data_IF_395217675447
#
_entry.id   IF_395217675447
#
_cell.length_a   1.000
_cell.length_b   1.000
_cell.length_c   1.000
_cell.angle_alpha   90.00
_cell.angle_beta   90.00
_cell.angle_gamma   90.00
#
_symmetry.space_group_name_H-M   'P 1'
#
loop_
_entity.id
_entity.type
_entity.pdbx_description
1 polymer ?
#
# COMPACT_ATOMS: atom_id res chain seq x y z
N UNK A 1 22.71 -8.73 -21.06
CA UNK A 1 21.64 -9.18 -19.95
C UNK A 1 22.03 -7.64 -18.35
N UNK A 2 20.88 -6.58 -18.94
CA UNK A 2 21.24 -5.85 -18.03
C UNK A 2 20.18 -5.96 -16.63
N UNK A 3 20.95 -6.66 -15.46
CA UNK A 3 19.65 -6.73 -13.96
C UNK A 3 19.35 -5.11 -13.81
N UNK A 4 18.86 -4.68 -14.29
CA UNK A 4 18.29 -3.05 -12.87
C UNK A 4 17.96 -3.91 -11.83
N UNK A 5 19.16 -3.31 -11.37
CA UNK A 5 18.77 -3.57 -9.08
C UNK A 5 18.23 -2.80 -9.53
N UNK A 6 16.76 -2.68 -9.07
CA UNK A 6 15.83 -2.04 -8.95
C UNK A 6 16.22 -1.41 -7.14
N UNK A 7 16.51 -0.18 -6.51
CA UNK A 7 17.15 0.43 -5.87
C UNK A 7 16.22 0.17 -4.39
N UNK A 8 16.33 -1.00 -4.00
CA UNK A 8 15.18 -1.43 -2.73
C UNK A 8 15.42 -0.07 -1.66
N UNK A 9 14.45 1.07 -1.73
CA UNK A 9 14.35 2.34 -0.65
C UNK A 9 14.03 1.51 0.68
N UNK A 10 15.42 1.40 1.21
CA UNK A 10 15.48 0.97 2.54
C UNK A 10 13.80 1.93 3.48
N UNK A 11 13.21 0.59 3.82
CA UNK A 11 11.74 1.46 4.11
C UNK A 11 12.42 1.33 5.67
N UNK A 12 12.08 2.53 6.66
CA UNK A 12 12.37 2.62 8.09
C UNK A 12 11.30 1.90 8.45
N UNK A 13 11.25 0.61 8.93
CA UNK A 13 10.00 -0.46 9.66
C UNK A 13 9.85 0.28 10.97
N UNK A 14 9.08 1.45 11.30
CA UNK A 14 8.52 1.59 12.92
C UNK A 14 7.57 0.97 13.04
N UNK A 15 7.29 -0.59 13.75
CA UNK A 15 5.52 -0.88 14.36
C UNK A 15 4.70 -0.32 15.14
N UNK A 16 5.22 0.62 15.71
CA UNK A 16 4.58 2.08 16.53
C UNK A 16 3.94 3.01 15.82
N UNK A 17 4.53 3.16 14.38
CA UNK A 17 4.29 4.18 13.96
C UNK A 17 3.28 3.81 12.76
N UNK A 18 3.44 2.35 12.29
CA UNK A 18 2.83 1.63 11.34
C UNK A 18 1.32 1.17 12.21
N UNK A 19 1.31 0.85 13.64
CA UNK A 19 0.39 0.75 14.08
C UNK A 19 -0.95 1.77 14.83
N UNK A 20 0.12 2.94 15.18
CA UNK A 20 -0.27 4.23 15.51
C UNK A 20 -1.36 4.84 13.92
N UNK A 21 -1.04 4.69 12.66
CA UNK A 21 -1.48 4.57 11.66
C UNK A 21 -2.76 3.89 11.34
N UNK A 22 -2.63 2.86 11.59
CA UNK A 22 -3.61 1.73 11.85
C UNK A 22 -4.81 1.96 12.47
N UNK A 23 -4.44 1.91 13.65
CA UNK A 23 -5.46 2.70 14.80
C UNK A 23 -6.22 3.89 14.45
N UNK A 24 -5.38 4.91 14.25
CA UNK A 24 -5.81 5.98 14.08
C UNK A 24 -5.71 6.84 12.72
N UNK A 25 -5.15 6.44 11.90
CA UNK A 25 -5.34 7.13 10.30
C UNK A 25 -6.86 7.01 10.32
N UNK A 26 -6.95 8.10 9.12
CA UNK A 26 -8.35 7.96 8.70
C UNK A 26 -8.29 7.03 8.05
N UNK A 27 -9.91 6.13 7.80
CA UNK A 27 -9.38 5.22 6.62
C UNK A 27 -9.95 6.16 5.32
N UNK A 28 -8.29 5.26 4.57
CA UNK A 28 -8.27 5.34 3.41
C UNK A 28 -9.56 4.71 3.11
N UNK A 29 -11.23 4.87 3.17
CA UNK A 29 -11.76 4.38 1.85
C UNK A 29 -11.28 4.85 0.58
N UNK A 30 -11.30 3.05 -0.04
CA UNK A 30 -10.91 3.48 -1.22
C UNK A 30 -12.02 3.79 -1.85
N UNK A 31 -12.06 5.09 -2.43
CA UNK A 31 -13.21 4.93 -3.43
C UNK A 31 -13.44 3.79 -4.15
N UNK A 32 -14.72 3.45 -4.18
CA UNK A 32 -14.86 1.91 -4.59
C UNK A 32 -14.57 2.35 -5.90
N UNK A 33 -13.27 1.97 -6.57
CA UNK A 33 -13.49 2.27 -8.48
C UNK A 33 -15.00 1.18 -8.84
N UNK A 34 -15.54 1.58 -9.79
CA UNK A 34 -16.74 0.52 -10.09
C UNK A 34 -16.16 -0.59 -11.08
N UNK A 35 -14.70 -0.44 -11.40
CA UNK A 35 -13.56 -1.70 -11.52
C UNK A 35 -13.31 -2.70 -10.91
N UNK A 36 -13.36 -2.47 -9.82
CA UNK A 36 -13.18 -3.22 -8.19
C UNK A 36 -13.94 -4.28 -8.33
N UNK A 37 -15.50 -3.96 -9.06
CA UNK A 37 -16.53 -4.86 -8.70
C UNK A 37 -16.74 -6.00 -10.63
N UNK A 38 -16.05 -5.46 -11.16
CA UNK A 38 -15.91 -5.89 -12.79
C UNK A 38 -14.99 -7.53 -12.58
N UNK A 39 -15.38 -7.71 -12.18
CA UNK A 39 -14.78 -9.48 -12.29
C UNK A 39 -15.38 -10.72 -12.64
N UNK A 40 -16.31 -9.87 -13.37
CA UNK A 40 -17.37 -10.92 -14.56
C UNK A 40 -17.73 -10.30 -15.68
N UNK A 41 -17.03 -10.99 -16.63
CA UNK A 41 -17.01 -11.34 -18.06
C UNK A 41 -15.52 -12.07 -18.78
#
# INVERSE_FOLDING_TARGET
MGKKKGKKKHINHNPQVESAKAAFGEPKAKDHDARDFNMFY
#
